data_IF_754004772452
#
_entry.id   IF_754004772452
#
_cell.length_a   1.000
_cell.length_b   1.000
_cell.length_c   1.000
_cell.angle_alpha   90.00
_cell.angle_beta   90.00
_cell.angle_gamma   90.00
#
_symmetry.space_group_name_H-M   'P 1'
#
loop_
_entity.id
_entity.type
_entity.pdbx_description
1 polymer ?
#
# COMPACT_ATOMS: atom_id res chain seq x y z
N UNK A 1 -0.37 14.57 -5.36
CA UNK A 1 -0.24 13.52 -4.24
C UNK A 1 0.17 12.40 -4.68
N UNK A 2 0.76 11.82 -3.61
CA UNK A 2 0.93 10.15 -3.57
C UNK A 2 -0.24 9.60 -3.26
N UNK A 3 -0.56 8.77 -4.60
CA UNK A 3 -1.95 8.30 -4.58
C UNK A 3 -1.77 6.94 -3.56
N UNK A 4 -0.67 6.26 -3.54
CA UNK A 4 -0.10 5.01 -2.92
C UNK A 4 -0.51 5.07 -1.74
N UNK A 5 0.36 6.54 -0.94
CA UNK A 5 0.58 6.68 0.35
C UNK A 5 -1.21 7.07 1.15
N UNK A 6 -1.38 7.94 -0.23
CA UNK A 6 -2.84 8.59 0.55
C UNK A 6 -3.93 7.37 0.28
N UNK A 7 -3.66 6.50 -0.55
CA UNK A 7 -4.77 4.85 -0.03
C UNK A 7 -4.02 3.82 0.86
N UNK A 8 -2.86 3.88 1.21
CA UNK A 8 -2.34 2.83 2.62
C UNK A 8 -2.87 4.02 3.74
N UNK A 9 -3.10 5.13 4.37
CA UNK A 9 -3.25 5.75 5.10
C UNK A 9 -4.89 5.93 5.34
N UNK A 10 -5.49 5.95 4.10
CA UNK A 10 -6.86 5.78 4.24
C UNK A 10 -7.05 4.51 4.62
N UNK A 11 -6.75 3.44 4.14
CA UNK A 11 -7.23 2.05 4.35
C UNK A 11 -6.86 2.03 5.91
N UNK A 12 -5.59 2.19 6.75
CA UNK A 12 -5.21 2.07 7.61
C UNK A 12 -5.99 2.70 8.91
N UNK A 13 -6.75 4.04 8.39
CA UNK A 13 -7.52 4.46 9.27
C UNK A 13 -8.76 3.92 9.46
N UNK A 14 -9.22 3.52 7.95
CA UNK A 14 -10.52 2.63 8.26
C UNK A 14 -10.24 1.37 9.07
N UNK A 15 -9.52 0.42 9.00
CA UNK A 15 -9.19 -0.48 9.79
C UNK A 15 -8.37 -0.35 10.92
N UNK A 16 -8.08 0.75 11.55
CA UNK A 16 -8.04 1.47 12.92
C UNK A 16 -9.14 1.29 13.60
N UNK A 17 -10.41 2.38 12.87
CA UNK A 17 -11.50 2.76 13.14
C UNK A 17 -12.56 1.18 13.23
N UNK A 18 -12.35 0.37 12.16
CA UNK A 18 -13.13 -0.93 12.41
C UNK A 18 -12.74 -1.42 13.68
N UNK A 19 -11.09 -1.89 13.97
CA UNK A 19 -11.24 -2.03 14.68
C UNK A 19 -11.04 -1.42 16.38
N UNK A 20 -11.57 -0.41 16.15
CA UNK A 20 -11.97 -0.08 17.29
C UNK A 20 -10.96 0.66 18.29
N UNK A 21 -10.12 0.94 17.74
CA UNK A 21 -8.69 1.18 18.38
C UNK A 21 -8.40 2.97 18.21
N UNK A 22 -9.41 3.56 17.06
CA UNK A 22 -9.42 4.97 17.45
C UNK A 22 -10.69 5.07 17.28
N UNK A 23 -11.07 6.17 17.27
CA UNK A 23 -12.05 7.08 17.53
C UNK A 23 -12.54 7.87 16.00
N UNK A 24 -13.89 8.17 15.36
CA UNK A 24 -13.78 8.43 14.20
C UNK A 24 -13.12 9.80 13.89
N UNK A 25 -13.07 10.86 15.36
CA UNK A 25 -12.55 11.81 15.43
C UNK A 25 -10.94 11.95 15.01
N UNK A 26 -10.53 10.73 15.90
CA UNK A 26 -9.28 10.80 15.93
C UNK A 26 -8.55 10.45 14.50
N UNK A 27 -9.59 9.49 13.80
CA UNK A 27 -8.85 8.96 12.49
C UNK A 27 -9.48 10.53 12.00
N UNK A 28 -9.88 11.37 11.84
CA UNK A 28 -9.98 12.56 10.53
C UNK A 28 -8.79 13.56 11.14
N UNK A 29 -8.28 13.40 12.52
CA UNK A 29 -7.34 13.80 12.94
C UNK A 29 -5.88 13.78 11.88
N UNK A 30 -6.04 12.60 12.22
CA UNK A 30 -4.58 11.48 11.80
C UNK A 30 -4.25 12.06 10.53
N UNK A 31 -5.49 11.91 9.61
CA UNK A 31 -5.22 12.29 8.34
C UNK A 31 -4.99 14.01 7.71
N UNK A 32 -5.71 14.26 8.75
CA UNK A 32 -5.45 16.01 8.36
C UNK A 32 -4.02 16.47 8.82
N UNK A 33 -3.04 15.85 10.33
CA UNK A 33 -1.98 15.40 10.87
C UNK A 33 -0.72 15.66 9.56
N UNK A 34 -1.24 14.24 8.90
CA UNK A 34 -0.60 13.55 7.47
C UNK A 34 -0.85 14.64 6.29
N UNK A 35 -1.25 16.39 6.69
CA UNK A 35 -1.23 16.72 5.19
C UNK A 35 -2.19 15.86 4.75
N UNK A 36 -3.52 15.09 4.67
CA UNK A 36 -4.35 15.07 3.28
C UNK A 36 -6.00 15.34 3.74
N UNK A 37 -6.28 15.66 2.94
CA UNK A 37 -8.14 15.60 3.08
C UNK A 37 -8.63 14.39 3.81
N UNK A 38 -9.60 14.51 4.68
CA UNK A 38 -10.47 13.33 4.99
C UNK A 38 -11.08 12.74 3.65
N UNK A 39 -10.81 11.11 3.29
CA UNK A 39 -11.90 11.37 1.70
C UNK A 39 -13.26 11.41 1.88
N UNK A 40 -13.79 11.90 0.89
CA UNK A 40 -15.30 11.57 0.57
C UNK A 40 -15.55 10.62 -0.82
N UNK A 41 -16.45 9.64 0.08
CA UNK A 41 -17.13 8.66 -1.05
C UNK A 41 -18.01 9.39 -2.02
N UNK A 42 -17.78 8.94 -3.60
CA UNK A 42 -18.22 9.95 -4.47
C UNK A 42 -19.20 8.54 -4.87
N UNK A 43 -19.00 7.11 -5.10
CA UNK A 43 -19.38 6.21 -5.43
C UNK A 43 -19.37 5.36 -4.60
N UNK A 44 -20.60 4.43 -4.27
CA UNK A 44 -20.33 3.28 -3.55
C UNK A 44 -21.75 2.35 -3.90
N UNK A 45 -20.44 1.09 -4.97
CA UNK A 45 -21.60 -0.21 -5.57
C UNK A 45 -22.09 -1.15 -4.87
N UNK A 46 -21.48 -1.08 -3.37
CA UNK A 46 -21.47 -2.42 -2.44
C UNK A 46 -22.20 -2.43 -1.04
N UNK A 47 -21.45 -1.10 -0.52
CA UNK A 47 -21.91 -0.80 0.97
C UNK A 47 -23.67 -0.34 0.85
N UNK A 48 -24.56 0.16 -0.01
CA UNK A 48 -25.27 0.96 0.27
C UNK A 48 -25.07 1.78 1.11
N UNK A 49 -24.66 2.68 0.70
CA UNK A 49 -24.23 4.24 1.22
C UNK A 49 -24.84 5.04 0.59
N UNK A 50 -25.09 6.33 1.03
CA UNK A 50 -25.56 7.50 0.59
C UNK A 50 -24.51 8.09 0.30
N UNK A 51 -24.46 8.12 -0.90
CA UNK A 51 -23.09 9.05 -1.66
C UNK A 51 -23.57 10.40 -2.32
N UNK A 52 -22.98 11.59 -2.17
CA UNK A 52 -21.61 11.88 -1.37
C UNK A 52 -21.86 11.64 -0.02
N UNK A 53 -20.75 10.92 0.45
CA UNK A 53 -20.66 10.80 2.28
C UNK A 53 -19.11 11.08 2.52
N UNK A 54 -18.98 11.44 3.79
CA UNK A 54 -17.65 10.86 4.69
C UNK A 54 -16.62 9.76 4.57
N UNK A 55 -16.09 9.59 4.22
CA UNK A 55 -15.34 8.61 4.80
C UNK A 55 -15.85 7.33 5.87
N UNK A 56 -15.78 8.07 7.20
CA UNK A 56 -16.04 7.94 7.97
C UNK A 56 -18.04 7.70 8.35
N UNK A 57 -18.29 7.51 7.78
CA UNK A 57 -20.00 7.31 7.82
C UNK A 57 -20.23 6.26 6.91
N UNK A 58 -19.06 5.69 6.27
CA UNK A 58 -18.68 4.25 5.88
C UNK A 58 -18.77 2.94 6.65
N UNK A 59 -18.69 3.45 8.06
CA UNK A 59 -18.20 2.70 8.85
C UNK A 59 -19.16 1.67 9.11
N UNK A 60 -20.51 2.38 9.61
CA UNK A 60 -21.39 1.29 9.86
C UNK A 60 -21.64 0.70 8.49
N UNK A 61 -22.08 0.59 7.54
CA UNK A 61 -22.05 -0.01 6.14
C UNK A 61 -21.24 -1.17 6.58
N UNK A 62 -20.10 -1.11 6.23
CA UNK A 62 -18.38 -2.08 6.28
C UNK A 62 -18.47 -2.99 7.92
N UNK A 63 -19.42 -2.84 8.81
CA UNK A 63 -19.85 -3.40 9.83
C UNK A 63 -20.84 -4.32 9.72
N UNK A 64 -21.53 -3.80 9.11
CA UNK A 64 -23.16 -4.40 8.55
C UNK A 64 -22.94 -5.51 7.69
N UNK A 65 -21.63 -5.39 6.58
CA UNK A 65 -21.31 -6.26 5.80
C UNK A 65 -20.26 -6.70 6.09
N UNK A 66 -19.66 -7.17 7.09
CA UNK A 66 -18.88 -8.42 8.15
C UNK A 66 -17.38 -7.59 7.85
N UNK A 67 -17.21 -6.74 7.27
CA UNK A 67 -15.39 -6.22 6.68
C UNK A 67 -14.46 -6.77 7.85
N UNK A 68 -13.42 -7.48 7.71
CA UNK A 68 -12.96 -7.28 8.90
C UNK A 68 -11.20 -7.61 8.53
N UNK A 69 -10.89 -6.92 6.91
CA UNK A 69 -9.63 -6.25 6.77
C UNK A 69 -9.80 -5.56 5.57
N UNK A 70 -8.91 -4.39 5.74
CA UNK A 70 -8.36 -3.90 4.28
C UNK A 70 -6.99 -4.14 3.90
N UNK A 71 -7.04 -5.07 2.69
CA UNK A 71 -5.42 -5.36 2.31
C UNK A 71 -5.28 -4.61 1.15
N UNK A 72 -3.95 -3.69 1.33
CA UNK A 72 -3.37 -2.66 0.18
C UNK A 72 -2.53 -3.28 -0.87
N UNK A 73 -2.41 -3.29 -2.29
CA UNK A 73 -2.33 -3.87 -3.67
C UNK A 73 -2.19 -2.57 -4.32
N UNK A 74 -0.88 -2.34 -4.11
CA UNK A 74 0.34 -1.93 -4.80
C UNK A 74 0.08 -1.85 -6.65
N UNK A 75 0.06 -1.06 -7.03
CA UNK A 75 -0.40 -1.40 -9.19
C UNK A 75 1.04 -1.10 -10.12
N UNK A 76 1.22 -1.97 -10.32
CA UNK A 76 2.42 -1.42 -11.04
C UNK A 76 2.62 -2.81 -11.92
N UNK A 77 2.97 -2.40 -14.28
CA UNK A 77 3.05 -3.25 -15.01
C UNK A 77 3.84 -4.26 -14.57
N UNK A 78 4.71 -4.56 -13.81
CA UNK A 78 5.95 -5.10 -13.06
C UNK A 78 5.36 -6.82 -12.05
N UNK A 79 4.20 -6.29 -11.67
CA UNK A 79 3.86 -7.13 -10.43
C UNK A 79 1.87 -7.99 -11.21
N UNK A 80 2.18 -9.34 -10.68
CA UNK A 80 0.69 -9.99 -11.16
C UNK A 80 -0.41 -9.14 -10.51
N UNK A 81 -1.68 -8.72 -11.28
CA UNK A 81 -2.43 -8.18 -10.51
C UNK A 81 -2.68 -9.27 -9.61
N UNK A 82 -3.28 -8.49 -8.11
CA UNK A 82 -3.77 -8.59 -6.60
C UNK A 82 -5.17 -8.39 -6.41
N UNK A 83 -5.38 -7.49 -7.46
CA UNK A 83 -6.82 -6.90 -7.20
C UNK A 83 -8.02 -7.84 -7.84
N UNK A 84 -9.26 -8.30 -7.02
CA UNK A 84 -9.88 -9.28 -7.57
C UNK A 84 -11.01 -8.15 -8.76
N UNK A 85 -10.92 -8.89 -9.97
CA UNK A 85 -12.04 -8.35 -10.90
C UNK A 85 -13.08 -7.67 -11.01
N UNK A 86 -12.88 -6.52 -11.31
CA UNK A 86 -14.19 -5.46 -10.85
C UNK A 86 -14.26 -5.58 -12.49
N UNK A 87 -15.89 -4.98 -12.50
CA UNK A 87 -16.98 -4.75 -13.25
C UNK A 87 -16.27 -4.32 -14.45
N UNK A 88 -16.80 -4.30 -16.03
CA UNK A 88 -16.14 -3.31 -17.12
C UNK A 88 -16.46 -1.62 -17.30
N UNK A 89 -17.15 -1.55 -16.20
CA UNK A 89 -17.47 -0.09 -16.28
C UNK A 89 -16.31 0.43 -15.38
N UNK A 90 -15.93 0.04 -14.32
CA UNK A 90 -15.38 0.17 -13.17
C UNK A 90 -13.46 -0.08 -13.67
N UNK A 91 -13.06 -0.06 -14.67
CA UNK A 91 -11.92 -0.44 -15.48
C UNK A 91 -11.40 0.58 -15.44
N UNK A 92 -11.87 1.65 -16.23
CA UNK A 92 -11.14 2.81 -15.99
C UNK A 92 -10.65 3.44 -15.17
N UNK A 93 -11.81 3.56 -14.22
CA UNK A 93 -11.05 4.23 -12.65
C UNK A 93 -10.04 3.43 -12.17
N UNK A 94 -10.07 1.73 -11.84
CA UNK A 94 -9.03 1.43 -11.52
C UNK A 94 -7.84 1.16 -12.42
N UNK A 95 -7.68 1.64 -13.85
CA UNK A 95 -6.70 1.53 -14.82
C UNK A 95 -5.60 2.99 -14.17
N UNK A 96 -6.16 4.01 -13.81
CA UNK A 96 -5.50 5.01 -13.31
C UNK A 96 -5.15 5.39 -11.91
N UNK A 97 -5.25 4.08 -11.07
CA UNK A 97 -4.77 4.11 -9.49
C UNK A 97 -3.48 3.08 -9.89
N UNK A 98 -2.53 3.84 -8.28
CA UNK A 98 -1.17 3.51 -8.48
C UNK A 98 -1.86 2.48 -7.24
N UNK A 99 -2.15 2.69 -6.46
CA UNK A 99 -2.75 1.54 -5.23
C UNK A 99 -4.37 1.27 -5.61
N UNK A 100 -4.98 0.51 -4.75
CA UNK A 100 -6.04 0.04 -4.48
C UNK A 100 -6.33 -0.56 -2.73
N UNK A 101 -7.08 -0.23 -2.22
CA UNK A 101 -7.29 -1.17 -0.89
C UNK A 101 -8.86 -2.03 -1.08
N UNK A 102 -7.88 -3.56 -0.77
CA UNK A 102 -9.44 -4.21 -0.81
C UNK A 102 -9.83 -4.76 0.14
N UNK A 103 -11.23 -4.55 0.29
CA UNK A 103 -11.93 -5.06 1.50
C UNK A 103 -12.05 -6.45 1.56
N UNK A 104 -12.10 -6.69 2.65
CA UNK A 104 -12.11 -8.28 2.65
C UNK A 104 -13.34 -8.80 3.45
N UNK A 105 -13.83 -10.46 3.81
CA UNK A 105 -14.66 -10.18 4.88
C UNK A 105 -14.58 -11.65 5.17
N UNK A 106 -13.68 -12.52 6.17
CA UNK A 106 -13.20 -13.92 6.49
C UNK A 106 -12.34 -14.63 5.13
N UNK A 107 -11.46 -13.53 4.86
CA UNK A 107 -10.62 -13.47 4.05
C UNK A 107 -10.78 -14.24 2.45
N UNK A 108 -12.34 -13.35 1.90
CA UNK A 108 -12.96 -13.66 0.84
C UNK A 108 -13.16 -11.52 0.49
N UNK A 109 -12.59 -11.25 -1.21
CA UNK A 109 -12.88 -10.23 -1.28
C UNK A 109 -14.16 -9.62 -1.20
N UNK A 110 -14.63 -8.68 -0.89
CA UNK A 110 -16.04 -7.67 -1.13
C UNK A 110 -15.60 -6.72 -1.91
N UNK A 111 -14.90 -5.82 -1.87
CA UNK A 111 -15.19 -4.35 -2.81
C UNK A 111 -13.49 -3.75 -2.85
N UNK A 112 -13.59 -3.22 -4.21
CA UNK A 112 -12.04 -2.45 -4.26
C UNK A 112 -12.60 -0.89 -3.55
N UNK A 113 -11.77 -0.49 -3.05
CA UNK A 113 -11.45 1.10 -2.83
C UNK A 113 -10.50 1.77 -3.99
N UNK A 114 -10.89 2.93 -4.34
CA UNK A 114 -10.30 3.24 -4.58
C UNK A 114 -10.11 5.16 -5.00
N UNK A 115 -8.76 5.67 -4.39
CA UNK A 115 -8.76 6.81 -3.98
C UNK A 115 -8.25 7.64 -5.46
N UNK A 116 -9.14 8.88 -6.09
CA UNK A 116 -8.47 9.26 -6.61
C UNK A 116 -7.35 10.79 -6.61
N UNK A 117 -6.87 11.72 -6.94
CA UNK A 117 -5.99 12.18 -7.02
C UNK A 117 -6.76 13.56 -6.07
N UNK A 118 -7.72 13.35 -5.74
CA UNK A 118 -8.36 14.73 -5.32
C UNK A 118 -9.19 14.48 -3.94
N UNK A 119 -8.35 12.98 -3.56
CA UNK A 119 -8.89 12.50 -2.33
C UNK A 119 -10.87 11.87 -2.43
N UNK A 120 -11.34 11.36 -3.89
CA UNK A 120 -12.24 10.89 -3.69
C UNK A 120 -12.12 9.47 -3.80
N UNK A 121 -12.76 8.88 -3.09
CA UNK A 121 -13.71 7.70 -2.72
C UNK A 121 -14.27 7.09 -3.97
N UNK A 122 -14.14 5.55 -4.64
CA UNK A 122 -14.67 5.06 -4.94
C UNK A 122 -15.19 3.76 -4.36
N UNK A 123 -16.66 3.10 -4.19
CA UNK A 123 -16.33 1.78 -3.45
C UNK A 123 -17.16 0.82 -4.97
N UNK A 124 -15.76 -0.11 -5.74
CA UNK A 124 -16.20 -0.75 -6.89
C UNK A 124 -16.39 -2.31 -6.51
N UNK A 125 -17.77 -2.45 -7.09
CA UNK A 125 -17.83 -3.93 -6.52
C UNK A 125 -17.19 -4.76 -7.67
N UNK A 126 -16.59 -6.13 -6.56
CA UNK A 126 -15.62 -7.28 -7.39
C UNK A 126 -16.01 -8.48 -7.13
N UNK A 127 -15.81 -9.42 -8.00
CA UNK A 127 -15.99 -11.00 -8.12
C UNK A 127 -15.41 -11.59 -6.70
N UNK A 128 -16.14 -12.25 -5.93
CA UNK A 128 -16.12 -12.32 -4.33
C UNK A 128 -15.00 -13.87 -4.98
N UNK A 129 -13.77 -13.61 -4.23
CA UNK A 129 -12.71 -14.78 -4.27
C UNK A 129 -11.73 -14.49 -3.19
N UNK A 130 -11.04 -15.59 -2.53
CA UNK A 130 -10.06 -15.72 -1.46
C UNK A 130 -9.04 -15.23 -1.69
N UNK A 131 -8.11 -14.08 -0.99
CA UNK A 131 -6.76 -13.88 -1.71
C UNK A 131 -5.38 -14.81 -0.82
N UNK A 132 -5.14 -15.76 -1.61
CA UNK A 132 -4.26 -16.75 -1.83
C UNK A 132 -3.09 -17.13 -2.88
N UNK A 133 -2.44 -15.52 -2.91
CA UNK A 133 -1.14 -15.93 -4.19
C UNK A 133 -0.12 -16.70 -3.39
N UNK A 134 0.32 -17.40 -4.72
CA UNK A 134 1.46 -18.23 -3.90
C UNK A 134 2.50 -18.00 -3.15
N UNK A 135 2.90 -16.45 -3.47
CA UNK A 135 4.18 -15.65 -2.32
C UNK A 135 3.67 -15.11 -1.25
N UNK A 136 2.60 -15.36 -0.64
CA UNK A 136 1.85 -14.82 0.60
C UNK A 136 3.23 -14.92 1.51
N UNK A 137 3.78 -13.83 1.99
CA UNK A 137 5.04 -14.07 3.11
C UNK A 137 4.48 -13.99 4.15
N UNK A 138 4.97 -14.14 6.01
CA UNK A 138 4.45 -13.16 6.88
C UNK A 138 4.91 -12.43 6.79
N UNK A 139 4.83 -10.90 7.90
CA UNK A 139 5.87 -9.54 7.58
C UNK A 139 7.18 -9.93 8.20
N UNK A 140 7.41 -10.55 9.22
CA UNK A 140 9.11 -10.42 9.26
C UNK A 140 9.83 -11.22 7.92
N UNK A 141 9.13 -12.39 7.15
CA UNK A 141 9.74 -12.77 6.20
C UNK A 141 9.70 -11.44 4.83
N UNK A 142 9.16 -10.84 4.52
CA UNK A 142 9.00 -9.72 4.11
C UNK A 142 9.65 -8.74 4.24
N UNK A 143 10.00 -8.49 5.56
CA UNK A 143 11.25 -7.36 6.02
C UNK A 143 12.34 -7.47 6.55
N UNK A 144 12.78 -9.07 6.33
CA UNK A 144 13.95 -9.75 6.10
C UNK A 144 14.88 -9.14 4.63
N UNK A 145 13.74 -10.16 3.71
CA UNK A 145 13.93 -10.20 2.32
C UNK A 145 13.94 -8.47 1.40
N UNK A 146 13.24 -7.75 2.26
CA UNK A 146 13.53 -6.03 1.45
C UNK A 146 15.24 -5.56 2.41
N UNK A 147 14.87 -6.01 3.35
CA UNK A 147 16.85 -5.69 3.85
C UNK A 147 17.48 -5.95 3.30
N UNK A 148 18.17 -7.42 3.04
CA UNK A 148 18.85 -8.30 2.03
C UNK A 148 18.91 -7.62 1.09
N UNK A 149 17.65 -7.27 -0.22
CA UNK A 149 17.90 -6.87 -1.45
C UNK A 149 18.29 -5.09 -1.45
N UNK A 150 17.71 -4.39 0.10
CA UNK A 150 18.54 -2.77 0.16
C UNK A 150 19.81 -2.55 0.20
N UNK A 151 20.62 -4.07 1.32
CA UNK A 151 21.83 -4.06 1.37
C UNK A 151 22.91 -4.77 0.26
N UNK A 152 21.91 -5.68 -0.72
CA UNK A 152 22.99 -6.43 -1.85
C UNK A 152 22.87 -4.96 -2.91
N UNK A 153 21.34 -4.18 -3.08
CA UNK A 153 21.64 -3.03 -4.16
C UNK A 153 22.49 -2.10 -4.05
N UNK A 154 22.50 -1.99 -2.65
CA UNK A 154 23.63 -0.34 -2.17
C UNK A 154 25.14 -1.11 -2.40
N UNK A 155 25.50 -2.46 -1.98
CA UNK A 155 26.28 -3.10 -2.32
C UNK A 155 27.16 -3.09 -3.89
N UNK A 156 26.23 -3.62 -4.79
CA UNK A 156 26.41 -3.24 -6.18
C UNK A 156 26.07 -2.15 -6.68
N UNK A 157 25.88 -1.00 -6.09
CA UNK A 157 25.84 -0.10 -6.90
C UNK A 157 27.00 0.53 -6.54
N UNK A 158 27.52 0.78 -5.43
CA UNK A 158 28.94 1.15 -4.96
C UNK A 158 29.83 0.17 -5.47
N UNK A 159 29.83 -1.04 -5.80
CA UNK A 159 30.98 -1.75 -6.93
C UNK A 159 31.05 -1.36 -8.15
N UNK A 160 29.63 -1.28 -8.54
CA UNK A 160 29.51 -0.78 -10.09
C UNK A 160 29.93 0.70 -10.82
N UNK A 161 30.01 1.71 -9.56
CA UNK A 161 30.18 3.04 -9.84
C UNK A 161 29.25 4.06 -11.01
N UNK A 162 29.68 4.35 -11.69
CA UNK A 162 28.96 5.10 -12.79
C UNK A 162 28.81 3.89 -14.03
N UNK A 163 28.86 2.56 -13.43
CA UNK A 163 28.06 1.65 -14.82
C UNK A 163 26.38 1.54 -14.11
N UNK A 164 25.97 2.09 -13.45
CA UNK A 164 24.70 2.20 -13.03
C UNK A 164 24.33 3.84 -13.56
N UNK A 165 23.19 3.91 -14.22
CA UNK A 165 22.30 4.59 -14.21
C UNK A 165 22.44 5.83 -13.34
N UNK A 166 22.53 7.27 -13.40
CA UNK A 166 23.27 8.49 -12.40
C UNK A 166 21.24 8.33 -11.65
N UNK A 167 20.14 8.45 -12.24
CA UNK A 167 19.29 8.52 -11.28
C UNK A 167 18.90 7.34 -10.34
N UNK A 168 19.47 6.14 -11.04
CA UNK A 168 19.14 5.03 -10.23
C UNK A 168 20.53 4.67 -8.67
N UNK A 169 21.61 5.13 -9.29
CA UNK A 169 22.73 5.18 -8.80
C UNK A 169 22.34 6.07 -7.22
N UNK A 170 21.73 7.74 -7.44
CA UNK A 170 21.48 8.75 -6.55
C UNK A 170 20.10 8.29 -5.57
N UNK A 171 19.49 7.27 -6.11
CA UNK A 171 18.35 6.94 -5.07
C UNK A 171 18.87 6.69 -3.56
N UNK A 172 17.89 6.79 -2.57
CA UNK A 172 18.49 7.25 -1.01
C UNK A 172 18.64 5.60 -0.47
N UNK A 173 19.38 4.83 -1.20
CA UNK A 173 20.15 3.60 -0.97
C UNK A 173 20.20 3.76 0.77
N UNK A 174 21.19 4.00 1.21
CA UNK A 174 21.30 4.60 2.93
C UNK A 174 20.50 4.36 3.72
N UNK A 175 19.36 5.88 2.94
CA UNK A 175 18.46 5.89 3.65
C UNK A 175 17.34 5.02 4.11
N UNK A 176 17.32 4.48 3.25
CA UNK A 176 16.25 3.20 3.33
C UNK A 176 16.85 2.01 4.04
N UNK A 177 17.90 1.94 4.24
CA UNK A 177 19.02 1.06 4.93
C UNK A 177 18.29 1.43 7.00
N UNK A 178 18.73 2.83 6.81
CA UNK A 178 18.64 3.56 8.13
C UNK A 178 16.79 3.71 8.50
N UNK A 179 16.47 3.73 7.35
CA UNK A 179 15.01 4.01 8.36
C UNK A 179 14.64 2.43 8.62
N UNK A 180 14.51 2.00 8.07
CA UNK A 180 13.78 0.45 8.45
C UNK A 180 14.97 -0.26 10.01
N UNK A 181 15.51 0.42 10.39
CA UNK A 181 15.88 0.64 11.94
C UNK A 181 15.80 1.68 12.50
N UNK A 182 15.46 3.15 11.96
CA UNK A 182 15.04 4.18 12.82
C UNK A 182 13.82 4.00 13.81
N UNK A 183 14.20 5.05 14.61
CA UNK A 183 12.69 5.30 15.46
C UNK A 183 11.24 6.09 14.76
N UNK A 184 10.70 5.40 14.27
CA UNK A 184 9.37 6.38 13.59
C UNK A 184 9.65 7.50 12.83
N UNK A 185 9.99 7.29 11.49
CA UNK A 185 9.96 7.77 10.49
C UNK A 185 8.54 9.06 9.92
N UNK A 186 7.11 8.22 10.52
CA UNK A 186 5.89 8.99 10.13
C UNK A 186 4.94 8.48 11.09
N UNK A 187 4.84 10.13 12.42
CA UNK A 187 3.98 9.52 13.22
C UNK A 187 2.45 9.01 13.32
N UNK A 188 1.93 9.37 12.43
CA UNK A 188 0.30 8.64 11.63
C UNK A 188 0.22 7.45 11.49
N UNK A 189 1.66 6.75 10.95
CA UNK A 189 1.69 5.05 10.62
C UNK A 189 1.57 4.54 12.07
N UNK A 190 3.04 4.92 13.19
CA UNK A 190 2.85 4.74 14.69
C UNK A 190 1.24 4.47 15.20
N UNK A 191 0.31 5.50 14.92
CA UNK A 191 -0.82 5.71 15.29
C UNK A 191 -1.83 4.76 14.82
N UNK A 192 -1.95 4.56 13.56
CA UNK A 192 -2.51 3.69 12.84
C UNK A 192 -2.25 2.21 12.59
N UNK A 193 -1.23 1.69 12.87
CA UNK A 193 -0.99 0.22 13.11
C UNK A 193 -0.94 -0.01 14.14
N UNK A 194 -1.72 -1.55 13.87
CA UNK A 194 -2.23 -2.12 15.32
C UNK A 194 -0.33 -2.77 16.00
N UNK A 195 0.50 -2.62 14.95
CA UNK A 195 1.60 -3.07 15.55
C UNK A 195 2.78 -1.58 15.21
N UNK A 196 2.82 -0.77 15.79
CA UNK A 196 3.73 0.37 15.52
C UNK A 196 5.22 -0.06 15.17
N UNK A 197 5.51 -0.73 15.88
CA UNK A 197 6.93 -1.39 15.47
C UNK A 197 7.80 -1.42 13.60
N UNK A 198 6.07 -2.11 13.10
CA UNK A 198 6.38 -1.80 11.80
C UNK A 198 6.00 -0.71 10.83
N UNK A 199 6.02 0.50 11.67
CA UNK A 199 6.12 2.08 10.87
C UNK A 199 6.98 1.88 9.89
N UNK A 200 8.29 1.81 10.87
CA UNK A 200 9.63 2.12 9.78
C UNK A 200 9.50 1.52 8.96
N UNK A 201 9.49 0.16 9.02
CA UNK A 201 9.38 -0.79 7.46
C UNK A 201 8.71 -0.56 6.92
N UNK A 202 7.34 -0.01 6.54
CA UNK A 202 6.18 0.19 5.58
C UNK A 202 6.57 1.71 4.90
N UNK A 203 6.99 2.40 6.02
CA UNK A 203 7.56 3.97 5.37
C UNK A 203 8.50 3.41 4.20
N UNK A 204 10.19 3.12 4.71
CA UNK A 204 10.63 2.62 3.79
C UNK A 204 10.30 1.57 2.22
N UNK A 205 9.15 1.01 2.63
CA UNK A 205 9.06 -0.03 0.75
C UNK A 205 7.94 1.21 0.48
N UNK A 206 7.31 2.05 1.06
CA UNK A 206 6.65 2.84 0.20
C UNK A 206 7.49 3.54 -0.32
N UNK A 207 8.25 3.91 0.46
CA UNK A 207 9.22 5.43 -0.28
C UNK A 207 9.94 4.33 -1.51
N UNK A 208 10.92 3.03 -1.49
CA UNK A 208 11.26 2.32 -2.32
C UNK A 208 10.19 2.20 -3.53
N UNK A 209 8.68 1.97 -3.29
CA UNK A 209 7.85 1.78 -4.58
C UNK A 209 7.60 2.72 -4.98
N UNK A 210 7.81 3.94 -4.15
CA UNK A 210 7.78 5.59 -5.24
C UNK A 210 8.52 5.84 -5.92
N UNK A 211 9.85 5.65 -5.51
CA UNK A 211 10.96 5.66 -6.70
C UNK A 211 11.49 4.75 -7.52
N UNK A 212 10.54 3.05 -7.38
CA UNK A 212 10.77 2.75 -8.34
C UNK A 212 9.21 2.60 -9.13
N UNK A 213 8.41 2.92 -9.22
CA UNK A 213 6.58 3.88 -9.90
C UNK A 213 7.32 3.95 -10.88
N UNK A 214 8.03 4.53 -11.14
CA UNK A 214 8.86 4.89 -13.40
C UNK A 214 9.26 4.69 -13.84
N UNK A 215 9.48 2.85 -12.93
CA UNK A 215 10.76 2.34 -13.61
C UNK A 215 9.55 0.62 -14.46
N UNK A 216 9.40 0.97 -15.40
CA UNK A 216 8.06 0.21 -15.98
C UNK A 216 8.55 -1.46 -16.07
N UNK A 217 10.11 -1.60 -16.92
CA UNK A 217 11.08 -2.71 -16.73
C UNK A 217 11.92 -2.49 -16.06
N UNK A 218 12.18 -3.09 -14.70
CA UNK A 218 13.34 -3.11 -13.73
C UNK A 218 14.40 -3.62 -14.47
N UNK A 219 13.51 -4.85 -14.78
CA UNK A 219 14.72 -5.63 -14.99
C UNK A 219 15.65 -5.72 -16.76
N UNK A 220 14.88 -4.53 -16.97
CA UNK A 220 15.83 -4.05 -18.85
C UNK A 220 16.74 -2.78 -18.45
N UNK A 221 16.64 -2.37 -17.07
CA UNK A 221 17.34 -1.53 -16.53
C UNK A 221 19.17 -2.07 -16.75
N UNK A 222 20.05 -1.42 -17.24
CA UNK A 222 21.42 -1.39 -17.69
C UNK A 222 22.47 -1.37 -16.08
N UNK A 223 23.34 -1.76 -15.47
CA UNK A 223 23.94 -3.31 -16.00
C UNK A 223 23.12 -4.23 -15.87
N UNK A 224 22.94 -5.49 -16.39
CA UNK A 224 21.94 -6.87 -16.08
C UNK A 224 21.49 -6.94 -14.63
N UNK A 225 22.79 -7.36 -13.70
CA UNK A 225 22.62 -7.90 -12.47
C UNK A 225 22.07 -6.33 -11.49
N UNK A 226 22.18 -4.97 -12.23
CA UNK A 226 21.53 -4.11 -11.42
C UNK A 226 19.88 -4.45 -11.91
N UNK A 227 19.60 -4.49 -12.78
CA UNK A 227 18.00 -4.23 -13.46
C UNK A 227 17.68 -5.60 -12.89
N UNK A 228 18.09 -6.57 -12.55
CA UNK A 228 17.54 -8.02 -11.73
C UNK A 228 17.63 -7.70 -10.35
N UNK A 229 18.29 -7.10 -9.70
CA UNK A 229 18.32 -6.79 -8.69
C UNK A 229 17.26 -5.47 -8.35
N UNK A 230 16.85 -4.56 -9.28
CA UNK A 230 15.75 -3.46 -8.93
C UNK A 230 14.60 -4.52 -9.05
N UNK A 231 13.98 -5.36 -10.10
CA UNK A 231 13.05 -6.12 -10.13
C UNK A 231 13.08 -7.00 -8.69
N UNK A 232 14.05 -7.54 -8.03
CA UNK A 232 13.25 -8.12 -6.77
C UNK A 232 12.93 -6.92 -5.60
N UNK A 233 14.03 -5.49 -5.49
CA UNK A 233 13.84 -4.90 -4.87
C UNK A 233 12.24 -4.29 -5.03
N UNK A 234 11.86 -4.15 -5.94
CA UNK A 234 10.25 -3.13 -6.57
C UNK A 234 9.33 -4.12 -5.82
N UNK A 235 9.37 -6.07 -5.89
CA UNK A 235 8.31 -6.48 -5.60
C UNK A 235 8.61 -7.13 -3.97
N UNK A 236 10.04 -6.75 -3.21
CA UNK A 236 10.10 -6.99 -1.96
C UNK A 236 9.22 -6.00 -1.25
N UNK A 237 9.64 -4.36 -1.45
CA UNK A 237 8.94 -3.86 -1.34
C UNK A 237 7.42 -3.64 -1.09
N UNK A 238 6.63 -4.25 -2.32
CA UNK A 238 4.98 -4.55 -2.50
C UNK A 238 4.72 -5.15 -1.57
N UNK A 239 5.82 -6.48 -1.67
CA UNK A 239 5.46 -7.72 -0.42
C UNK A 239 5.48 -7.27 1.13
N UNK A 240 6.33 -6.23 1.28
CA UNK A 240 6.40 -5.71 2.91
C UNK A 240 4.63 -5.01 3.01
N UNK A 241 4.50 -4.03 1.75
CA UNK A 241 3.17 -3.27 1.86
C UNK A 241 1.82 -4.04 2.17
N UNK A 242 1.75 -5.52 1.27
CA UNK A 242 0.44 -6.51 1.34
C UNK A 242 0.59 -6.74 2.65
N UNK A 243 1.94 -7.62 2.99
CA UNK A 243 1.83 -8.37 4.31
C UNK A 243 1.71 -7.41 5.61
N UNK A 244 1.78 -6.32 5.45
CA UNK A 244 2.10 -5.14 6.93
C UNK A 244 0.11 -4.81 6.78
N UNK A 245 -0.37 -4.50 5.66
CA UNK A 245 -2.01 -3.96 5.56
C UNK A 245 -2.35 -5.20 6.11
N UNK A 246 -2.21 -6.66 5.58
CA UNK A 246 -3.02 -7.66 5.71
C UNK A 246 -3.07 -8.05 6.89
N UNK A 247 -2.05 -8.23 7.78
CA UNK A 247 -1.55 -8.10 9.34
C UNK A 247 -2.26 -7.26 10.34
N UNK A 248 -2.54 -6.05 9.80
CA UNK A 248 -3.06 -5.07 10.41
C UNK A 248 -4.50 -4.88 10.75
N UNK A 249 -5.06 -6.07 9.99
CA UNK A 249 -6.19 -6.13 9.69
C UNK A 249 -7.48 -6.12 11.64
N UNK A 250 -8.66 -6.65 11.15
CA UNK A 250 -9.35 -6.86 12.75
C UNK A 250 -9.21 -8.61 13.12
N UNK A 251 -8.71 -8.26 14.17
CA UNK A 251 -8.35 -9.77 15.17
C UNK A 251 -9.93 -10.40 15.30
#
# INVERSE_FOLDING_TARGET
>A
MDTALATLLTSLTVDAALAGRLSPDDCAQVLLDAGMPVPLVLEDAVYDSDPPTGLLLLLPALRARRVDRLRLALLHPTFPSTVPRVEKSARRTLARATAVAVTESSGVSDAVLVLDGEANLRVLACARVPYAPLDVRSVPEAARTLRETVMEGLALVEALGDGVPAEMRNLQWRDWQADMSAAAPRAELTVLLARPEQAPLLHAALDIHHAMSPVLAPATVGPAEFGDMLARLHRAAAAVVTAVSRDNGIG
#
